data_IF_728165247983
#
_entry.id   IF_728165247983
#
_cell.length_a   1.000
_cell.length_b   1.000
_cell.length_c   1.000
_cell.angle_alpha   90.00
_cell.angle_beta   90.00
_cell.angle_gamma   90.00
#
_symmetry.space_group_name_H-M   'P 1'
#
loop_
_entity.id
_entity.type
_entity.pdbx_description
1 polymer ?
#
# COMPACT_ATOMS: atom_id res chain seq x y z
N UNK A 1 -28.47 -5.51 22.08
CA UNK A 1 -28.51 -5.86 20.37
C UNK A 1 -27.34 -4.78 19.90
N UNK A 2 -27.71 -3.49 20.12
CA UNK A 2 -27.37 -2.63 19.29
C UNK A 2 -25.31 -2.37 19.58
N UNK A 3 -25.67 -2.25 20.92
CA UNK A 3 -24.47 -1.93 21.47
C UNK A 3 -22.81 -3.75 21.25
N UNK A 4 -23.44 -4.51 21.21
CA UNK A 4 -23.00 -6.07 20.77
C UNK A 4 -22.59 -6.13 18.86
N UNK A 5 -23.74 -4.77 17.97
CA UNK A 5 -23.44 -4.55 16.98
C UNK A 5 -22.05 -3.35 16.52
N UNK A 6 -22.05 -2.69 17.80
CA UNK A 6 -20.71 -1.41 17.42
C UNK A 6 -19.71 -2.25 18.29
N UNK A 7 -19.52 -3.16 18.86
CA UNK A 7 -18.35 -3.79 19.33
C UNK A 7 -18.35 -4.73 18.12
N UNK A 8 -19.05 -5.38 17.51
CA UNK A 8 -18.30 -6.44 16.44
C UNK A 8 -17.87 -5.77 14.85
N UNK A 9 -18.15 -4.37 15.20
CA UNK A 9 -18.07 -3.58 13.71
C UNK A 9 -17.09 -3.10 14.07
N UNK A 10 -16.58 -2.59 15.12
CA UNK A 10 -15.24 -1.79 15.90
C UNK A 10 -13.91 -3.40 15.81
N UNK A 11 -14.28 -4.79 16.33
CA UNK A 11 -13.75 -5.42 15.51
C UNK A 11 -13.03 -6.01 14.06
N UNK A 12 -14.23 -6.21 13.64
CA UNK A 12 -13.72 -6.25 12.20
C UNK A 12 -13.25 -5.07 11.49
N UNK A 13 -13.59 -4.02 11.72
CA UNK A 13 -12.46 -2.97 11.42
C UNK A 13 -11.11 -3.04 11.50
N UNK A 14 -10.35 -3.34 12.51
CA UNK A 14 -9.31 -3.79 13.17
C UNK A 14 -8.45 -4.71 12.76
N UNK A 15 -9.31 -6.30 12.41
CA UNK A 15 -8.66 -7.11 11.57
C UNK A 15 -8.28 -6.90 10.33
N UNK A 16 -9.44 -5.94 9.28
CA UNK A 16 -9.09 -5.35 8.27
C UNK A 16 -7.80 -4.55 8.39
N UNK A 17 -7.56 -3.77 9.40
CA UNK A 17 -6.17 -2.84 9.81
C UNK A 17 -4.83 -3.51 9.72
N UNK A 18 -5.15 -4.34 10.52
CA UNK A 18 -4.30 -5.41 10.85
C UNK A 18 -3.67 -6.34 9.43
N UNK A 19 -4.61 -6.37 8.92
CA UNK A 19 -4.22 -7.52 7.45
C UNK A 19 -4.08 -6.10 6.39
N UNK A 20 -4.27 -5.29 6.37
CA UNK A 20 -3.91 -4.27 5.39
C UNK A 20 -2.42 -3.84 6.25
N UNK A 21 -1.88 -3.61 7.07
CA UNK A 21 -0.73 -3.24 7.33
C UNK A 21 0.03 -4.32 7.46
N UNK A 22 -0.14 -5.24 7.38
CA UNK A 22 0.61 -6.60 7.06
C UNK A 22 0.98 -7.02 5.71
N UNK A 23 0.07 -6.74 4.72
CA UNK A 23 -0.03 -6.74 3.51
C UNK A 23 1.34 -5.33 2.65
N UNK A 24 0.81 -4.60 3.47
CA UNK A 24 1.62 -3.05 3.69
C UNK A 24 2.97 -3.71 3.35
N UNK A 25 3.47 -4.43 4.50
CA UNK A 25 4.59 -4.66 4.73
C UNK A 25 5.58 -5.84 3.81
N UNK A 26 4.84 -6.54 3.87
CA UNK A 26 5.26 -7.82 2.95
C UNK A 26 5.55 -7.19 1.39
N UNK A 27 4.98 -5.91 0.91
CA UNK A 27 4.72 -5.46 -0.47
C UNK A 27 5.12 -4.35 -0.74
N UNK A 28 5.96 -3.57 0.44
CA UNK A 28 6.16 -2.25 0.77
C UNK A 28 7.40 -1.62 -0.56
N UNK A 29 8.05 -2.30 -1.22
CA UNK A 29 8.94 -2.23 -1.88
C UNK A 29 8.59 -2.06 -3.92
N UNK A 30 7.14 -2.91 -3.63
CA UNK A 30 6.56 -2.17 -5.05
C UNK A 30 5.72 -1.01 -4.53
N UNK A 31 5.35 -0.81 -3.49
CA UNK A 31 5.17 0.60 -3.31
C UNK A 31 5.71 1.61 -3.29
N UNK A 32 6.57 1.37 -3.10
CA UNK A 32 7.86 2.31 -3.02
C UNK A 32 8.20 2.63 -4.66
N UNK A 33 8.55 1.79 -5.24
CA UNK A 33 8.42 1.52 -6.59
C UNK A 33 7.68 2.33 -7.69
N UNK A 34 6.07 1.94 -7.46
CA UNK A 34 4.99 2.56 -7.95
C UNK A 34 4.79 4.35 -7.66
N UNK A 35 5.12 4.40 -6.12
CA UNK A 35 5.31 6.09 -6.07
C UNK A 35 6.64 6.47 -6.87
N UNK A 36 8.06 5.87 -6.81
CA UNK A 36 8.56 6.97 -7.72
C UNK A 36 8.21 6.71 -8.92
N UNK A 37 8.01 5.98 -9.66
CA UNK A 37 7.20 6.14 -10.94
C UNK A 37 6.28 7.00 -11.35
N UNK A 38 4.93 7.13 -10.43
CA UNK A 38 3.90 8.77 -10.05
C UNK A 38 5.06 9.67 -10.76
N UNK A 39 5.53 9.60 -9.29
CA UNK A 39 6.47 10.92 -9.02
C UNK A 39 7.49 11.30 -10.55
N UNK A 40 8.33 10.31 -10.92
CA UNK A 40 8.52 10.45 -12.11
C UNK A 40 7.82 10.70 -13.25
N UNK A 41 6.95 10.33 -13.48
CA UNK A 41 6.16 10.20 -14.63
C UNK A 41 5.29 11.24 -14.62
N UNK A 42 4.90 12.02 -13.22
CA UNK A 42 4.53 13.30 -13.78
C UNK A 42 4.71 14.31 -14.06
N UNK A 43 6.26 14.23 -13.36
CA UNK A 43 7.49 15.61 -13.54
C UNK A 43 8.08 15.32 -14.65
N UNK A 44 7.53 14.52 -15.67
CA UNK A 44 8.06 14.18 -16.45
C UNK A 44 7.08 14.57 -18.23
N UNK A 45 5.84 14.53 -17.67
CA UNK A 45 4.77 15.13 -18.55
C UNK A 45 5.28 16.60 -18.35
N UNK A 46 5.00 16.89 -16.77
CA UNK A 46 4.84 18.59 -16.93
C UNK A 46 6.39 19.19 -17.33
N UNK A 47 7.53 18.73 -17.12
CA UNK A 47 8.40 19.29 -17.68
C UNK A 47 7.89 19.34 -19.42
N UNK A 48 7.37 18.73 -19.44
CA UNK A 48 7.72 18.42 -21.19
C UNK A 48 6.55 19.46 -21.92
N UNK A 49 5.33 19.47 -20.94
CA UNK A 49 4.37 20.73 -21.31
C UNK A 49 5.11 22.16 -20.92
N UNK A 50 5.53 22.42 -20.51
CA UNK A 50 6.21 23.66 -19.55
C UNK A 50 7.20 24.74 -20.85
N UNK A 51 6.41 25.53 -21.00
CA UNK A 51 6.99 26.41 -21.80
C UNK A 51 7.66 27.56 -21.36
N UNK A 52 8.74 28.15 -21.20
CA UNK A 52 9.45 29.23 -19.79
C UNK A 52 8.78 30.41 -20.84
N UNK A 53 8.27 31.36 -19.97
CA UNK A 53 7.96 32.69 -20.35
C UNK A 53 8.81 33.79 -19.58
N UNK A 54 9.31 34.83 -21.04
CA UNK A 54 10.22 36.02 -20.32
C UNK A 54 9.38 37.03 -20.36
N UNK A 55 9.90 37.84 -18.94
CA UNK A 55 9.13 39.33 -19.10
C UNK A 55 9.98 40.20 -19.59
N UNK A 56 9.86 40.96 -20.48
CA UNK A 56 11.06 42.46 -20.39
C UNK A 56 9.83 43.45 -19.68
N UNK A 57 10.67 44.89 -18.63
CA UNK A 57 9.96 45.52 -18.47
C UNK A 57 10.61 46.85 -18.68
N UNK A 58 9.72 48.18 -18.98
CA UNK A 58 10.04 49.00 -19.23
C UNK A 58 9.45 50.15 -17.79
N UNK A 59 9.80 51.02 -17.49
CA UNK A 59 9.16 52.02 -16.36
C UNK A 59 9.09 53.48 -16.78
N UNK A 60 8.23 54.18 -17.18
CA UNK A 60 8.07 55.46 -17.40
C UNK A 60 7.61 56.11 -16.57
N UNK A 61 7.53 57.52 -16.51
CA UNK A 61 6.77 58.39 -15.59
C UNK A 61 6.51 59.70 -16.83
N UNK A 62 5.18 60.20 -16.42
CA UNK A 62 4.35 61.19 -17.27
C UNK A 62 4.81 62.90 -16.82
N UNK A 63 5.30 63.32 -17.78
CA UNK A 63 5.68 65.01 -17.79
C UNK A 63 4.60 65.68 -18.47
N UNK A 64 4.36 66.51 -18.24
CA UNK A 64 3.96 67.63 -18.93
C UNK A 64 4.09 68.61 -19.46
N UNK A 65 4.75 68.86 -20.97
CA UNK A 65 5.56 69.61 -21.30
C UNK A 65 4.66 70.77 -21.36
N UNK A 66 4.92 72.21 -20.83
CA UNK A 66 4.59 73.38 -21.13
C UNK A 66 5.18 74.50 -21.61
N UNK A 67 5.07 74.55 -22.96
CA UNK A 67 6.52 75.62 -23.35
C UNK A 67 6.13 76.98 -22.49
N UNK A 68 5.23 77.54 -22.28
CA UNK A 68 5.43 78.78 -21.63
C UNK A 68 5.61 79.15 -20.13
N UNK A 69 6.03 78.07 -19.66
CA UNK A 69 6.54 78.61 -18.48
C UNK A 69 7.60 77.73 -17.68
N UNK A 70 8.56 77.61 -18.15
CA UNK A 70 9.95 76.64 -17.64
C UNK A 70 10.15 76.74 -16.05
N UNK A 71 9.29 77.48 -15.51
CA UNK A 71 9.55 77.70 -13.72
C UNK A 71 8.61 77.22 -12.70
N UNK A 72 7.61 76.74 -13.25
CA UNK A 72 6.81 76.13 -11.98
C UNK A 72 6.61 74.93 -12.19
N UNK A 73 6.85 73.71 -12.03
CA UNK A 73 6.35 72.60 -12.28
C UNK A 73 4.89 72.71 -10.80
N UNK A 74 4.12 73.06 -10.90
CA UNK A 74 2.87 72.67 -10.22
C UNK A 74 2.16 71.42 -10.59
N UNK A 75 3.06 70.05 -10.36
CA UNK A 75 2.35 68.63 -10.29
C UNK A 75 1.44 68.81 -10.37
N UNK A 76 0.32 68.35 -11.10
CA UNK A 76 -1.55 68.59 -10.65
C UNK A 76 -1.41 67.15 -10.83
N UNK A 77 -1.59 66.12 -9.22
CA UNK A 77 -1.98 64.71 -8.65
C UNK A 77 -3.65 64.25 -9.64
N UNK A 78 -4.32 65.42 -9.94
CA UNK A 78 -5.35 65.13 -10.33
C UNK A 78 -5.17 64.74 -12.06
N UNK A 79 -3.81 65.87 -12.69
CA UNK A 79 -3.78 65.40 -14.28
C UNK A 79 -2.95 64.56 -14.15
N UNK A 80 -2.10 63.88 -13.50
CA UNK A 80 -1.05 62.80 -13.43
C UNK A 80 -1.65 61.75 -13.20
N UNK A 81 -3.04 61.70 -12.18
CA UNK A 81 -4.10 60.00 -12.48
C UNK A 81 -4.79 59.96 -13.56
N UNK A 82 -5.67 61.33 -14.34
CA UNK A 82 -5.99 61.18 -15.38
C UNK A 82 -4.90 60.33 -16.87
N UNK A 83 -3.66 61.06 -16.63
CA UNK A 83 -2.92 60.45 -17.54
C UNK A 83 -2.62 58.48 -17.16
N UNK A 84 -2.51 58.87 -16.20
CA UNK A 84 -1.99 57.31 -15.50
C UNK A 84 -3.34 55.66 -16.42
N UNK A 85 -4.69 56.36 -15.81
CA UNK A 85 -5.47 55.83 -16.53
C UNK A 85 -5.78 55.94 -17.95
N UNK A 86 -4.90 57.03 -18.81
CA UNK A 86 -5.12 56.73 -19.96
C UNK A 86 -4.19 56.35 -21.10
N UNK A 87 -2.82 56.31 -20.57
CA UNK A 87 -1.76 55.63 -21.14
C UNK A 87 -1.99 53.90 -21.11
N UNK A 88 -2.26 53.47 -20.29
CA UNK A 88 -2.24 51.88 -20.61
C UNK A 88 -3.18 51.34 -21.75
N UNK A 89 -4.32 52.74 -22.16
CA UNK A 89 -4.64 52.22 -23.67
C UNK A 89 -3.98 52.34 -24.74
N UNK A 90 -3.17 53.57 -24.22
CA UNK A 90 -2.51 54.25 -25.46
C UNK A 90 -1.77 53.16 -25.99
N UNK A 91 -0.96 52.41 -24.76
CA UNK A 91 0.26 51.72 -24.98
C UNK A 91 0.20 50.00 -25.42
N UNK A 92 -1.55 50.11 -25.25
CA UNK A 92 -1.73 48.52 -25.63
C UNK A 92 -3.33 49.29 -26.55
N UNK A 93 -2.81 50.21 -27.56
CA UNK A 93 -3.89 50.34 -28.53
C UNK A 93 -3.56 49.97 -30.11
N UNK A 94 -4.28 49.08 -30.81
CA UNK A 94 -4.36 48.56 -31.68
C UNK A 94 -3.35 49.36 -32.68
N UNK A 95 -3.13 50.71 -32.73
CA UNK A 95 -2.39 51.34 -33.40
C UNK A 95 -1.03 51.36 -33.45
N UNK A 96 -0.61 51.49 -32.14
CA UNK A 96 0.87 50.90 -31.63
C UNK A 96 1.16 49.64 -32.06
N UNK A 97 0.49 48.68 -31.90
CA UNK A 97 0.66 47.30 -31.99
C UNK A 97 1.13 47.07 -33.48
N UNK A 98 0.04 47.88 -34.43
CA UNK A 98 0.63 47.81 -35.72
C UNK A 98 1.83 48.33 -36.34
N UNK A 99 2.16 49.70 -35.64
CA UNK A 99 3.61 50.05 -35.95
C UNK A 99 4.71 49.25 -35.51
N UNK A 100 4.91 48.90 -34.58
CA UNK A 100 5.32 47.77 -33.75
C UNK A 100 5.61 46.56 -34.73
N UNK A 101 4.38 46.14 -35.09
CA UNK A 101 4.65 44.90 -36.34
C UNK A 101 5.07 45.19 -37.21
N UNK A 102 4.63 46.56 -37.90
CA UNK A 102 5.09 46.93 -39.23
C UNK A 102 6.79 47.15 -39.43
N UNK A 103 7.50 47.64 -37.88
CA UNK A 103 8.88 48.10 -37.42
C UNK A 103 9.63 46.59 -37.74
N UNK A 104 8.93 45.61 -36.59
CA UNK A 104 9.85 44.54 -36.57
C UNK A 104 9.39 43.17 -37.64
N UNK A 105 8.79 43.30 -38.21
CA UNK A 105 8.11 42.62 -39.13
C UNK A 105 7.81 41.84 -38.73
N UNK A 106 6.61 41.51 -37.92
CA UNK A 106 5.70 40.02 -37.16
C UNK A 106 5.04 39.98 -37.46
N UNK A 107 3.95 39.10 -37.34
CA UNK A 107 2.73 39.33 -37.78
C UNK A 107 1.87 39.24 -36.49
N UNK A 108 2.29 38.91 -35.28
CA UNK A 108 1.63 39.20 -33.91
C UNK A 108 2.38 39.70 -33.13
N UNK A 109 1.95 40.96 -32.19
CA UNK A 109 2.93 41.41 -30.92
C UNK A 109 2.17 40.54 -29.79
N UNK A 110 3.41 39.99 -29.27
CA UNK A 110 3.28 39.50 -28.00
C UNK A 110 2.65 40.02 -26.57
N UNK A 111 2.08 39.29 -25.95
CA UNK A 111 1.30 39.92 -24.77
C UNK A 111 1.64 40.87 -23.91
N UNK A 112 0.97 42.54 -23.96
CA UNK A 112 1.56 43.53 -23.04
C UNK A 112 0.71 43.57 -22.55
N UNK A 113 1.10 44.34 -21.11
CA UNK A 113 0.51 44.51 -19.84
C UNK A 113 1.08 45.59 -19.45
N UNK A 114 0.11 46.52 -18.77
CA UNK A 114 0.89 48.13 -18.61
C UNK A 114 0.36 48.20 -17.09
N UNK A 115 0.92 48.23 -15.87
CA UNK A 115 0.54 48.48 -14.79
C UNK A 115 0.58 50.11 -13.81
N UNK A 116 -0.25 50.77 -13.52
CA UNK A 116 0.17 52.09 -13.10
C UNK A 116 0.56 51.77 -11.20
N UNK A 117 1.58 51.81 -10.99
CA UNK A 117 1.93 52.19 -9.22
C UNK A 117 0.99 53.37 -9.00
N UNK A 118 -0.29 52.89 -7.75
CA UNK A 118 -0.98 53.52 -7.07
C UNK A 118 -0.46 54.98 -6.44
N UNK A 119 -1.00 56.29 -6.75
CA UNK A 119 -0.64 57.88 -6.37
C UNK A 119 0.90 57.62 -6.72
N UNK A 120 1.27 57.46 -7.63
CA UNK A 120 2.22 57.32 -8.75
C UNK A 120 2.46 57.79 -10.00
N UNK A 121 2.92 58.66 -10.55
CA UNK A 121 3.17 58.87 -11.76
C UNK A 121 3.80 57.82 -12.86
N UNK A 122 4.22 56.67 -11.94
CA UNK A 122 5.08 55.72 -12.60
C UNK A 122 3.97 54.93 -13.08
N UNK A 123 4.74 54.32 -14.84
CA UNK A 123 3.40 53.34 -15.69
C UNK A 123 4.72 52.35 -15.41
N UNK A 124 4.55 51.06 -15.98
CA UNK A 124 5.55 49.81 -15.98
C UNK A 124 4.82 48.74 -16.97
N UNK A 125 5.38 48.88 -17.70
CA UNK A 125 4.93 47.88 -19.45
C UNK A 125 5.61 46.64 -18.53
N UNK A 126 4.78 45.90 -19.39
CA UNK A 126 5.78 44.67 -19.41
C UNK A 126 4.82 43.96 -20.68
N UNK A 127 6.36 43.16 -21.40
CA UNK A 127 5.84 42.20 -22.71
C UNK A 127 6.29 41.11 -22.14
N UNK A 128 5.59 40.03 -22.35
CA UNK A 128 5.72 38.48 -22.10
C UNK A 128 5.81 37.24 -22.84
N UNK A 129 6.82 36.78 -23.63
CA UNK A 129 6.78 36.16 -24.70
C UNK A 129 8.04 34.86 -24.52
N UNK A 130 7.85 33.73 -25.25
CA UNK A 130 8.18 32.21 -25.29
C UNK A 130 9.96 32.64 -25.63
N UNK A 131 10.44 33.30 -26.28
CA UNK A 131 11.63 33.97 -26.63
C UNK A 131 11.99 35.79 -25.98
N UNK A 132 12.97 35.36 -25.03
CA UNK A 132 13.48 36.51 -24.45
C UNK A 132 14.12 37.83 -24.95
N UNK A 133 14.40 37.16 -26.27
CA UNK A 133 15.08 38.29 -27.63
C UNK A 133 13.75 38.94 -27.83
N UNK A 134 13.02 38.26 -28.44
CA UNK A 134 11.37 38.96 -29.12
C UNK A 134 10.68 40.24 -27.96
N UNK A 135 10.45 39.42 -26.74
CA UNK A 135 9.79 40.10 -25.51
C UNK A 135 10.93 41.54 -25.70
N UNK A 136 12.55 41.24 -26.15
CA UNK A 136 13.41 42.41 -25.58
C UNK A 136 12.75 43.21 -26.52
N UNK A 137 12.94 42.75 -27.97
CA UNK A 137 12.56 43.71 -29.04
C UNK A 137 11.56 44.37 -29.09
N UNK A 138 10.28 43.91 -28.84
CA UNK A 138 8.95 44.63 -28.79
C UNK A 138 9.02 45.39 -27.92
N UNK A 139 9.17 45.23 -27.00
CA UNK A 139 9.62 46.42 -25.75
C UNK A 139 10.39 47.03 -26.43
N UNK A 140 11.33 47.26 -26.70
CA UNK A 140 12.29 48.38 -27.13
C UNK A 140 11.98 49.06 -28.61
N UNK A 141 11.25 48.37 -29.70
CA UNK A 141 9.98 48.85 -30.18
C UNK A 141 9.27 49.80 -29.68
N UNK A 142 8.31 49.17 -28.70
CA UNK A 142 7.24 50.23 -28.16
C UNK A 142 7.66 51.63 -27.25
N UNK A 143 9.26 51.20 -26.75
CA UNK A 143 9.34 52.75 -26.58
C UNK A 143 9.43 53.42 -27.69
N UNK A 144 10.50 53.13 -29.07
CA UNK A 144 10.91 53.80 -30.14
C UNK A 144 9.60 54.22 -30.77
N UNK A 145 8.38 53.63 -30.86
CA UNK A 145 7.48 53.93 -31.63
C UNK A 145 6.62 54.88 -30.76
N UNK A 146 6.43 54.68 -29.44
CA UNK A 146 5.39 55.48 -29.06
C UNK A 146 4.93 56.94 -29.30
N UNK A 147 6.17 57.91 -28.90
CA UNK A 147 6.39 59.16 -28.93
C UNK A 147 5.10 59.61 -30.09
N UNK A 148 5.66 59.01 -31.33
CA UNK A 148 4.89 59.28 -32.33
C UNK A 148 3.11 59.32 -32.45
N UNK A 149 3.10 58.07 -31.71
CA UNK A 149 1.14 57.74 -31.28
C UNK A 149 1.14 58.99 -29.96
N UNK A 150 1.64 59.29 -29.00
CA UNK A 150 1.31 59.85 -28.04
C UNK A 150 0.97 61.14 -28.87
N UNK A 151 1.83 61.78 -29.41
CA UNK A 151 1.53 63.13 -29.71
C UNK A 151 0.76 63.08 -30.66
N UNK A 152 -0.22 62.23 -31.14
CA UNK A 152 -1.52 62.28 -32.46
C UNK A 152 -2.17 62.38 -31.61
N UNK A 153 -2.70 61.50 -29.76
CA UNK A 153 -3.61 60.83 -29.11
C UNK A 153 -3.75 62.26 -28.12
N UNK A 154 -2.46 62.84 -27.39
CA UNK A 154 -2.97 63.15 -26.35
C UNK A 154 -1.84 64.72 -26.02
N UNK A 155 -1.62 64.66 -27.52
CA UNK A 155 -0.60 66.47 -27.75
C UNK A 155 0.34 66.40 -26.84
N UNK A 156 0.98 67.48 -26.25
CA UNK A 156 1.87 67.52 -25.68
C UNK A 156 2.79 67.08 -24.13
N UNK A 157 2.59 65.76 -24.10
CA UNK A 157 2.50 64.96 -22.86
C UNK A 157 3.75 64.08 -23.62
N UNK A 158 4.49 63.73 -22.48
CA UNK A 158 5.55 63.01 -23.13
C UNK A 158 5.54 62.06 -21.89
N UNK A 159 6.03 60.67 -22.02
CA UNK A 159 6.73 59.80 -21.61
C UNK A 159 8.07 59.69 -21.43
N UNK A 160 8.50 59.88 -20.23
CA UNK A 160 10.14 59.85 -19.92
C UNK A 160 10.42 58.54 -19.65
N UNK A 161 10.86 58.05 -20.35
CA UNK A 161 11.81 56.40 -19.97
C UNK A 161 12.33 56.40 -18.57
N UNK A 162 12.36 55.81 -17.51
CA UNK A 162 13.09 55.91 -16.05
C UNK A 162 13.91 54.76 -16.22
N UNK A 163 13.36 53.65 -16.56
CA UNK A 163 14.12 52.31 -15.73
C UNK A 163 14.06 51.36 -17.24
N UNK A 164 14.85 50.44 -17.78
CA UNK A 164 14.49 49.44 -18.57
C UNK A 164 15.30 48.33 -18.27
N UNK A 165 14.53 46.82 -18.37
CA UNK A 165 15.01 45.65 -17.62
C UNK A 165 16.05 45.22 -18.15
N UNK A 166 16.04 46.05 -19.62
CA UNK A 166 17.11 44.78 -20.58
C UNK A 166 17.00 43.87 -20.79
N UNK A 167 17.39 42.57 -21.75
CA UNK A 167 17.30 41.52 -22.00
C UNK A 167 17.08 40.54 -21.17
N UNK A 168 16.06 39.82 -21.05
CA UNK A 168 15.56 39.14 -20.05
C UNK A 168 16.19 37.95 -19.61
N UNK A 169 17.20 37.33 -18.64
CA UNK A 169 17.92 36.49 -18.41
C UNK A 169 17.38 35.15 -17.80
N UNK A 170 16.35 34.96 -17.15
CA UNK A 170 15.61 33.91 -16.66
C UNK A 170 13.68 34.20 -16.56
N UNK A 171 13.29 32.63 -16.77
CA UNK A 171 11.62 32.76 -17.07
C UNK A 171 11.36 33.53 -15.58
N UNK A 172 9.99 34.24 -16.28
CA UNK A 172 9.23 34.66 -15.12
C UNK A 172 8.58 33.84 -13.84
N UNK A 173 8.37 32.14 -14.12
CA UNK A 173 8.24 31.51 -13.47
C UNK A 173 8.82 30.39 -13.69
N UNK A 174 9.85 29.55 -12.95
CA UNK A 174 10.53 28.53 -12.87
C UNK A 174 9.92 27.47 -12.78
N UNK A 175 10.37 26.38 -13.77
CA UNK A 175 9.67 25.09 -13.45
C UNK A 175 10.18 24.45 -11.93
N UNK A 176 8.71 24.34 -11.39
CA UNK A 176 9.11 24.15 -10.09
C UNK A 176 8.99 21.97 -9.73
N UNK A 177 10.26 21.66 -9.75
CA UNK A 177 10.07 20.26 -9.66
C UNK A 177 9.64 19.33 -8.73
N UNK A 178 9.96 20.43 -7.27
CA UNK A 178 9.38 20.01 -5.76
C UNK A 178 8.00 19.66 -5.40
N UNK A 179 7.26 20.80 -6.42
CA UNK A 179 5.59 20.80 -6.35
C UNK A 179 4.88 19.68 -6.91
N UNK A 180 6.04 19.35 -8.65
CA UNK A 180 5.22 18.32 -8.93
C UNK A 180 5.92 16.51 -8.56
N UNK A 181 6.74 16.54 -7.94
CA UNK A 181 7.70 15.48 -7.31
C UNK A 181 6.34 14.94 -6.09
N UNK A 182 6.19 16.25 -5.64
CA UNK A 182 5.34 15.99 -4.37
C UNK A 182 3.70 15.98 -4.54
N UNK A 183 3.63 16.24 -5.35
CA UNK A 183 1.67 15.70 -6.32
C UNK A 183 1.75 14.71 -6.92
N UNK A 184 3.16 14.23 -7.34
CA UNK A 184 3.16 12.92 -8.29
C UNK A 184 3.18 11.71 -7.33
N UNK A 185 3.94 12.09 -5.94
CA UNK A 185 3.90 11.07 -4.94
C UNK A 185 2.84 10.68 -4.15
N UNK A 186 1.86 12.08 -3.96
CA UNK A 186 1.06 11.50 -3.35
C UNK A 186 -0.22 10.94 -4.11
N UNK A 187 -0.70 11.19 -5.67
CA UNK A 187 -0.89 10.69 -6.25
C UNK A 187 -0.55 8.71 -6.65
N UNK A 188 0.59 8.35 -6.24
CA UNK A 188 1.09 7.06 -6.13
C UNK A 188 0.67 6.27 -4.95
N UNK A 189 0.89 7.49 -3.47
CA UNK A 189 0.69 6.98 -2.77
C UNK A 189 -1.46 6.55 -2.58
N UNK A 190 -1.82 6.96 -3.31
CA UNK A 190 -3.17 7.20 -2.93
C UNK A 190 -3.36 5.70 -3.93
N UNK A 191 -2.65 5.62 -5.14
CA UNK A 191 -3.27 4.61 -5.97
C UNK A 191 -2.40 3.12 -5.54
N UNK A 192 -1.63 3.04 -4.41
CA UNK A 192 -0.87 2.22 -3.79
C UNK A 192 -2.18 1.57 -2.83
N UNK A 193 -2.39 2.82 -1.85
CA UNK A 193 -3.81 2.67 -0.88
C UNK A 193 -4.82 1.60 -1.77
N UNK A 194 -5.53 2.03 -2.99
CA UNK A 194 -6.33 1.16 -3.60
C UNK A 194 -6.19 -0.14 -4.09
N UNK A 195 -4.57 -0.12 -4.41
CA UNK A 195 -4.62 -1.75 -4.91
C UNK A 195 -4.66 -2.60 -3.96
N UNK A 196 -3.66 -1.96 -2.40
CA UNK A 196 -3.97 -3.13 -1.33
C UNK A 196 -5.36 -3.20 -0.25
N UNK A 197 -6.01 -2.11 -0.88
CA UNK A 197 -7.57 -2.29 -0.37
C UNK A 197 -8.50 -3.15 -1.08
N UNK A 198 -7.89 -3.14 -2.39
CA UNK A 198 -8.65 -4.33 -3.38
C UNK A 198 -7.99 -5.91 -2.92
N UNK A 199 -6.58 -5.95 -3.07
CA UNK A 199 -5.96 -7.01 -2.26
C UNK A 199 -6.28 -7.81 -1.34
N UNK A 200 -6.41 -6.84 -0.32
CA UNK A 200 -7.24 -7.37 0.84
C UNK A 200 -8.90 -7.63 1.31
N UNK A 201 -9.64 -6.91 0.56
CA UNK A 201 -10.82 -7.41 0.26
C UNK A 201 -10.66 -8.59 -0.47
N UNK A 202 -10.49 -8.91 -1.69
CA UNK A 202 -10.05 -10.19 -2.43
C UNK A 202 -9.68 -11.50 -1.27
N UNK A 203 -9.63 -11.17 -0.72
CA UNK A 203 -8.44 -12.61 0.59
C UNK A 203 -10.10 -12.96 0.97
N UNK A 204 -10.96 -14.08 0.44
CA UNK A 204 -11.44 -14.74 1.49
C UNK A 204 -10.91 -15.39 2.52
N UNK A 205 -10.50 -14.69 3.86
CA UNK A 205 -9.75 -15.33 4.71
C UNK A 205 -11.39 -15.17 6.01
N UNK A 206 -11.42 -16.10 6.38
CA UNK A 206 -12.42 -16.36 7.29
C UNK A 206 -12.12 -15.87 8.68
N UNK A 207 -12.94 -14.77 9.10
CA UNK A 207 -11.97 -13.82 10.43
C UNK A 207 -13.04 -14.61 11.92
N UNK A 208 -14.37 -14.86 11.58
CA UNK A 208 -15.39 -15.01 12.86
C UNK A 208 -15.89 -16.36 12.64
N UNK A 209 -16.31 -16.81 13.97
CA UNK A 209 -16.95 -18.08 13.44
C UNK A 209 -18.61 -17.84 13.13
N UNK A 210 -18.74 -17.08 13.03
CA UNK A 210 -20.33 -16.90 12.22
C UNK A 210 -20.36 -16.37 11.21
N UNK A 211 -19.33 -16.38 10.73
CA UNK A 211 -18.40 -16.14 8.94
C UNK A 211 -18.77 -17.73 8.79
N UNK A 212 -17.25 -18.60 9.24
CA UNK A 212 -17.26 -19.65 9.28
C UNK A 212 -18.77 -21.15 9.11
N UNK A 213 -19.72 -20.58 10.45
CA UNK A 213 -21.02 -21.39 10.26
C UNK A 213 -21.74 -21.25 9.05
N UNK A 214 -21.55 -19.55 8.71
CA UNK A 214 -22.65 -19.50 7.15
C UNK A 214 -21.81 -19.90 6.06
N UNK A 215 -20.38 -19.82 5.79
CA UNK A 215 -19.58 -20.11 4.88
C UNK A 215 -19.83 -22.07 4.64
N UNK A 216 -19.62 -22.72 5.68
CA UNK A 216 -18.85 -23.63 5.61
C UNK A 216 -20.20 -24.68 6.29
N UNK A 217 -21.56 -24.28 6.79
CA UNK A 217 -22.45 -25.07 7.44
C UNK A 217 -22.04 -26.08 8.64
N UNK A 218 -20.82 -25.81 8.87
CA UNK A 218 -20.02 -26.60 9.96
C UNK A 218 -20.15 -25.74 11.08
N UNK A 219 -20.23 -26.92 12.99
CA UNK A 219 -19.85 -26.24 13.97
C UNK A 219 -18.41 -25.43 14.00
N UNK A 220 -18.08 -24.59 14.20
CA UNK A 220 -16.62 -23.72 15.25
C UNK A 220 -16.54 -24.85 16.54
N UNK A 221 -15.46 -25.53 16.29
CA UNK A 221 -14.92 -25.90 17.28
C UNK A 221 -13.50 -25.54 18.24
N UNK A 222 -13.40 -24.52 17.62
CA UNK A 222 -12.54 -24.05 18.49
C UNK A 222 -11.72 -22.81 17.81
N UNK A 223 -11.20 -21.80 18.46
CA UNK A 223 -10.28 -20.81 17.96
C UNK A 223 -8.40 -21.03 18.65
N UNK A 224 -7.53 -21.54 17.90
CA UNK A 224 -6.33 -21.60 18.94
C UNK A 224 -5.45 -20.14 17.98
N UNK A 225 -5.16 -19.23 19.05
CA UNK A 225 -4.61 -18.02 18.74
C UNK A 225 -3.07 -18.59 18.21
N UNK A 226 -2.46 -17.93 17.42
CA UNK A 226 -0.89 -17.57 16.87
C UNK A 226 0.13 -17.36 17.88
N UNK A 227 1.10 -18.38 18.06
CA UNK A 227 1.93 -18.38 19.32
C UNK A 227 3.56 -17.90 18.55
N UNK A 228 4.16 -17.27 18.86
CA UNK A 228 5.43 -16.88 18.33
C UNK A 228 6.33 -18.15 18.55
N UNK A 229 6.47 -19.00 17.35
CA UNK A 229 7.87 -19.47 16.69
C UNK A 229 8.91 -19.46 17.20
N UNK A 230 9.73 -20.23 18.64
CA UNK A 230 11.07 -19.48 18.22
C UNK A 230 11.91 -20.85 17.64
N UNK A 231 12.97 -20.21 17.30
CA UNK A 231 14.01 -21.19 17.01
C UNK A 231 14.34 -22.78 17.66
N UNK A 232 15.00 -22.20 18.72
CA UNK A 232 15.11 -23.16 19.79
C UNK A 232 14.01 -23.93 20.21
N UNK A 233 12.85 -23.78 19.66
CA UNK A 233 11.42 -24.23 19.99
C UNK A 233 10.71 -24.51 19.14
N UNK A 234 10.95 -25.03 17.73
CA UNK A 234 9.93 -24.96 16.61
C UNK A 234 8.49 -25.36 16.80
N UNK A 235 8.43 -25.95 17.54
CA UNK A 235 6.65 -26.55 17.88
C UNK A 235 6.28 -25.83 18.85
N UNK A 236 4.93 -25.45 19.51
CA UNK A 236 4.46 -24.97 20.26
C UNK A 236 3.47 -26.23 20.72
N UNK A 237 4.10 -26.65 21.90
CA UNK A 237 3.51 -27.52 22.82
C UNK A 237 2.11 -27.26 23.96
N UNK A 238 1.59 -28.07 24.49
CA UNK A 238 0.68 -27.17 25.39
C UNK A 238 1.21 -27.16 26.70
N UNK A 239 2.18 -27.69 27.53
CA UNK A 239 2.87 -27.43 28.61
C UNK A 239 4.10 -26.96 28.65
N UNK A 240 4.20 -25.82 27.19
CA UNK A 240 5.45 -25.11 27.42
C UNK A 240 5.21 -23.74 26.24
N UNK A 241 4.05 -23.67 26.03
CA UNK A 241 2.93 -22.31 25.62
C UNK A 241 2.47 -21.29 27.19
N UNK A 242 2.16 -19.98 26.38
CA UNK A 242 1.53 -19.54 26.82
C UNK A 242 -0.12 -19.80 27.74
N UNK A 243 -0.17 -19.17 29.08
CA UNK A 243 -2.18 -19.40 29.30
C UNK A 243 -2.62 -19.32 28.11
N UNK A 244 -2.94 -18.79 27.36
CA UNK A 244 -4.22 -18.65 26.17
C UNK A 244 -3.99 -19.75 25.07
N UNK A 245 -2.92 -20.19 24.61
CA UNK A 245 -3.23 -21.14 23.65
C UNK A 245 -2.90 -22.35 24.70
N UNK A 246 -2.66 -23.00 25.95
CA UNK A 246 -3.21 -24.28 26.27
C UNK A 246 -4.93 -23.90 27.30
N UNK A 247 -5.08 -23.23 26.99
CA UNK A 247 -7.12 -22.86 27.50
C UNK A 247 -7.32 -23.15 26.66
N UNK A 248 -7.13 -22.93 25.07
CA UNK A 248 -7.46 -22.94 23.86
C UNK A 248 -7.56 -24.10 23.58
N UNK A 249 -6.43 -24.59 23.49
CA UNK A 249 -6.29 -26.17 23.36
C UNK A 249 -7.20 -27.33 24.47
N UNK A 250 -7.18 -26.54 25.55
CA UNK A 250 -8.39 -27.74 26.22
C UNK A 250 -9.46 -27.43 26.50
N UNK A 251 -9.93 -26.22 26.16
CA UNK A 251 -11.54 -25.99 25.45
C UNK A 251 -11.59 -26.72 23.91
N UNK A 252 -11.04 -26.89 23.19
CA UNK A 252 -10.98 -27.45 21.30
C UNK A 252 -11.10 -28.98 21.80
N UNK A 253 -10.18 -29.56 23.27
CA UNK A 253 -10.39 -31.23 23.54
C UNK A 253 -11.85 -31.23 24.27
N UNK A 254 -12.36 -30.22 24.99
CA UNK A 254 -13.59 -30.89 25.52
C UNK A 254 -14.62 -31.01 24.77
N UNK A 255 -14.85 -29.90 23.63
CA UNK A 255 -15.89 -29.98 22.11
C UNK A 255 -15.69 -31.30 21.72
N UNK A 256 -14.15 -31.48 21.45
CA UNK A 256 -14.08 -32.39 20.29
C UNK A 256 -14.49 -33.89 20.85
N UNK A 257 -14.06 -34.28 22.39
CA UNK A 257 -14.52 -35.44 23.61
C UNK A 257 -15.81 -35.22 23.33
N UNK A 258 -16.67 -34.20 23.53
CA UNK A 258 -18.03 -33.95 23.42
C UNK A 258 -18.99 -34.71 22.12
N UNK A 259 -18.27 -34.16 21.10
CA UNK A 259 -18.48 -34.45 19.63
C UNK A 259 -18.70 -36.07 19.05
N UNK A 260 -17.31 -36.51 20.00
CA UNK A 260 -16.94 -37.94 19.32
C UNK A 260 -18.03 -38.96 20.81
N UNK A 261 -18.45 -38.42 21.91
CA UNK A 261 -18.92 -38.82 22.87
C UNK A 261 -20.60 -39.31 22.25
N UNK A 262 -21.10 -38.13 21.89
CA UNK A 262 -22.07 -38.13 21.16
C UNK A 262 -22.38 -39.35 19.84
N UNK A 263 -21.52 -39.19 19.24
CA UNK A 263 -21.65 -40.20 18.29
C UNK A 263 -20.95 -41.30 18.19
N UNK A 264 -20.36 -42.15 19.01
CA UNK A 264 -19.78 -43.24 19.41
C UNK A 264 -18.45 -43.37 19.13
N UNK A 265 -17.59 -42.05 18.23
CA UNK A 265 -16.87 -42.30 17.30
C UNK A 265 -15.24 -42.20 17.66
N UNK A 266 -14.63 -43.33 17.86
CA UNK A 266 -12.74 -42.52 18.68
C UNK A 266 -11.88 -42.52 17.64
N UNK A 267 -12.20 -42.15 16.58
CA UNK A 267 -11.20 -41.55 15.21
C UNK A 267 -11.87 -40.19 14.87
N UNK A 268 -10.68 -39.23 15.04
CA UNK A 268 -10.67 -37.94 14.40
C UNK A 268 -9.43 -37.96 13.47
N UNK A 269 -9.88 -37.20 12.52
CA UNK A 269 -8.67 -37.12 11.23
C UNK A 269 -9.48 -35.48 11.03
N UNK A 270 -7.80 -34.80 10.95
CA UNK A 270 -7.42 -33.23 11.24
C UNK A 270 -7.18 -33.08 9.89
N UNK A 271 -7.21 -32.31 9.04
CA UNK A 271 -7.03 -31.73 7.62
C UNK A 271 -7.34 -30.40 7.56
N UNK A 272 -6.51 -29.83 6.19
CA UNK A 272 -6.63 -28.49 6.22
C UNK A 272 -6.87 -28.06 4.44
N UNK A 273 -7.20 -27.01 4.01
CA UNK A 273 -7.37 -26.39 2.78
C UNK A 273 -5.95 -26.21 2.40
N UNK A 274 -4.92 -25.67 2.97
CA UNK A 274 -3.27 -25.05 2.38
C UNK A 274 -2.43 -25.42 3.56
N UNK A 275 -1.03 -25.95 2.76
CA UNK A 275 -0.20 -26.33 3.92
C UNK A 275 -0.06 -25.19 4.88
N UNK A 276 0.55 -25.16 5.88
CA UNK A 276 1.35 -24.55 7.37
C UNK A 276 0.23 -23.53 7.57
N UNK A 277 -1.12 -24.68 7.93
CA UNK A 277 -2.71 -23.46 8.48
C UNK A 277 -2.30 -24.41 9.84
N UNK A 278 -1.18 -25.06 10.34
CA UNK A 278 -0.96 -25.71 11.85
C UNK A 278 -2.13 -26.90 11.90
N UNK A 279 -2.51 -28.14 11.02
CA UNK A 279 -2.72 -29.38 11.27
C UNK A 279 -2.20 -30.19 12.13
N UNK A 280 -0.76 -30.60 11.71
CA UNK A 280 0.03 -31.19 12.77
C UNK A 280 0.41 -30.42 14.28
N UNK A 281 0.42 -28.96 14.86
CA UNK A 281 0.47 -28.23 15.70
C UNK A 281 -1.01 -28.57 16.53
N UNK A 282 -2.10 -28.73 16.06
CA UNK A 282 -3.62 -29.38 16.42
C UNK A 282 -3.75 -30.39 16.72
N UNK A 283 -3.04 -31.26 15.66
CA UNK A 283 -3.06 -33.08 16.29
C UNK A 283 -2.13 -33.51 17.25
N UNK A 284 -1.12 -32.75 17.08
CA UNK A 284 -0.08 -33.16 18.24
C UNK A 284 -0.83 -32.72 19.79
N UNK A 285 -1.07 -30.87 19.96
CA UNK A 285 -1.66 -31.06 21.29
C UNK A 285 -2.78 -31.62 22.09
N UNK A 286 -3.69 -31.51 20.61
CA UNK A 286 -5.02 -32.17 20.96
C UNK A 286 -4.69 -33.85 21.62
N UNK A 287 -3.39 -34.13 21.11
CA UNK A 287 -3.40 -35.70 21.54
C UNK A 287 -2.45 -35.74 22.87
N UNK A 288 -1.82 -34.97 23.23
CA UNK A 288 -1.32 -34.44 24.50
C UNK A 288 -2.53 -34.33 25.54
N UNK A 289 -3.07 -33.17 25.44
CA UNK A 289 -4.23 -32.85 26.21
C UNK A 289 -5.34 -33.89 26.07
N UNK A 290 -5.91 -35.18 25.56
CA UNK A 290 -6.63 -36.33 25.69
C UNK A 290 -5.51 -37.06 26.53
N UNK A 291 -4.42 -37.63 26.49
CA UNK A 291 -3.56 -38.48 27.40
C UNK A 291 -3.44 -37.72 28.23
N UNK A 292 -3.26 -36.45 28.60
CA UNK A 292 -2.78 -36.00 30.22
C UNK A 292 -4.63 -36.37 30.87
N UNK A 293 -5.40 -36.64 30.34
CA UNK A 293 -6.78 -36.54 31.25
C UNK A 293 -6.64 -38.51 30.97
N UNK A 294 -5.61 -39.09 31.16
CA UNK A 294 -5.37 -40.63 31.26
C UNK A 294 -6.17 -41.33 30.06
N UNK A 295 -6.33 -40.92 28.83
CA UNK A 295 -6.62 -41.84 27.77
C UNK A 295 -5.31 -42.05 27.33
N UNK A 296 -6.11 -43.28 26.50
CA UNK A 296 -4.99 -43.93 25.62
C UNK A 296 -4.95 -43.61 24.53
N UNK A 297 -4.05 -43.12 23.59
CA UNK A 297 -4.23 -41.82 22.61
C UNK A 297 -3.38 -42.57 21.49
N UNK A 298 -3.75 -42.61 20.52
CA UNK A 298 -2.79 -43.00 19.46
C UNK A 298 -2.61 -41.72 18.51
N UNK A 299 -1.46 -41.38 17.74
CA UNK A 299 -1.44 -40.03 16.69
C UNK A 299 -0.84 -40.86 15.71
N UNK A 300 -1.47 -40.89 14.48
CA UNK A 300 -0.76 -41.85 13.19
C UNK A 300 -0.26 -40.43 12.39
N UNK A 301 0.91 -40.21 11.93
CA UNK A 301 1.26 -39.23 10.87
C UNK A 301 1.02 -39.69 9.48
N UNK A 302 0.08 -39.39 9.06
CA UNK A 302 -1.03 -40.03 7.46
C UNK A 302 0.09 -38.58 6.32
N UNK A 303 1.06 -37.50 7.09
CA UNK A 303 1.51 -36.88 6.30
C UNK A 303 2.50 -37.28 5.31
N UNK A 304 2.41 -38.14 4.39
CA UNK A 304 3.69 -38.99 3.92
C UNK A 304 4.67 -37.93 3.43
N UNK A 305 4.24 -36.51 2.73
CA UNK A 305 5.22 -35.85 1.92
C UNK A 305 5.68 -34.81 2.73
N UNK A 306 5.42 -34.75 3.87
CA UNK A 306 5.86 -33.76 4.64
C UNK A 306 5.77 -34.54 6.83
N UNK A 307 6.09 -35.26 6.93
CA UNK A 307 5.73 -35.88 8.06
C UNK A 307 6.65 -34.64 9.14
N UNK A 308 6.11 -34.65 9.99
CA UNK A 308 6.26 -33.48 11.07
C UNK A 308 5.75 -34.08 12.78
N UNK A 309 5.41 -34.84 13.27
CA UNK A 309 4.79 -35.48 14.37
C UNK A 309 6.06 -36.01 15.12
N UNK A 310 6.97 -36.55 14.48
CA UNK A 310 8.09 -37.35 14.77
C UNK A 310 9.02 -36.38 15.20
N UNK A 311 9.50 -35.31 14.17
CA UNK A 311 9.97 -33.86 14.86
C UNK A 311 9.36 -33.15 15.89
N UNK A 312 8.30 -33.22 15.99
CA UNK A 312 7.50 -32.20 17.51
C UNK A 312 7.66 -33.34 18.70
N UNK A 313 7.79 -34.44 18.41
CA UNK A 313 7.04 -35.48 19.80
C UNK A 313 8.45 -36.05 20.31
N UNK A 314 9.45 -35.86 19.42
CA UNK A 314 10.95 -36.68 19.69
C UNK A 314 11.38 -35.76 20.70
N UNK A 315 11.97 -36.97 21.78
CA UNK A 315 12.89 -35.82 22.94
C UNK A 315 14.31 -36.37 22.95
N UNK A 316 15.22 -36.32 24.04
CA UNK A 316 16.25 -36.64 24.16
C UNK A 316 15.85 -38.05 24.99
N UNK A 317 14.46 -38.05 25.92
CA UNK A 317 14.69 -39.25 26.90
C UNK A 317 13.62 -40.05 25.97
N UNK A 318 12.98 -39.91 25.09
CA UNK A 318 12.79 -40.77 24.15
C UNK A 318 12.69 -40.67 22.64
N UNK A 319 13.64 -40.58 22.07
CA UNK A 319 14.03 -40.30 20.43
C UNK A 319 13.10 -41.73 19.45
N UNK A 320 12.17 -41.01 18.45
CA UNK A 320 10.99 -41.61 18.18
C UNK A 320 11.98 -42.33 16.61
N UNK A 321 12.03 -43.42 16.68
CA UNK A 321 12.08 -44.03 15.51
C UNK A 321 11.68 -44.08 14.20
N UNK A 322 11.89 -43.28 13.48
CA UNK A 322 11.40 -43.10 12.18
C UNK A 322 12.11 -44.14 10.64
N UNK A 323 12.33 -45.25 11.07
CA UNK A 323 12.28 -46.37 10.81
C UNK A 323 11.34 -47.35 11.19
N UNK A 324 10.54 -47.06 12.12
CA UNK A 324 9.44 -47.79 12.29
C UNK A 324 8.16 -47.23 12.02
N UNK A 325 7.83 -46.66 10.59
CA UNK A 325 7.39 -45.95 10.05
C UNK A 325 5.58 -47.38 9.11
N UNK A 326 4.97 -46.41 9.04
CA UNK A 326 3.69 -46.99 8.68
C UNK A 326 4.01 -48.18 7.44
N UNK A 327 5.00 -47.80 6.87
CA UNK A 327 5.33 -49.01 5.59
C UNK A 327 5.59 -50.39 6.24
N UNK A 328 5.61 -50.70 7.33
CA UNK A 328 6.52 -51.38 7.80
C UNK A 328 5.29 -51.99 8.84
N UNK A 329 3.80 -51.79 8.34
CA UNK A 329 3.16 -52.24 8.40
C UNK A 329 2.72 -53.80 7.90
N UNK A 330 2.57 -54.62 8.14
CA UNK A 330 2.33 -55.72 7.57
C UNK A 330 1.10 -56.75 8.01
N UNK A 331 0.43 -56.01 8.42
CA UNK A 331 -1.67 -56.07 8.55
C UNK A 331 -1.85 -57.12 9.54
N UNK A 332 -0.92 -57.14 10.32
CA UNK A 332 -1.29 -58.19 11.83
C UNK A 332 -1.11 -57.15 13.22
N UNK A 333 -2.01 -57.18 13.90
CA UNK A 333 -2.14 -56.82 15.21
C UNK A 333 -0.82 -56.62 16.06
N UNK A 334 -0.06 -57.49 16.07
CA UNK A 334 1.40 -57.38 16.30
C UNK A 334 2.40 -56.01 15.76
N UNK A 335 2.37 -56.49 14.51
CA UNK A 335 3.17 -55.43 13.81
C UNK A 335 2.30 -54.11 13.92
N UNK A 336 1.21 -53.92 13.88
CA UNK A 336 0.50 -52.24 14.92
C UNK A 336 1.03 -51.97 16.44
N UNK A 337 0.95 -53.34 16.95
CA UNK A 337 1.62 -53.05 18.25
C UNK A 337 2.84 -52.62 18.13
N UNK A 338 4.10 -53.17 17.36
CA UNK A 338 5.28 -52.76 17.46
C UNK A 338 5.76 -51.48 16.97
N UNK A 339 4.69 -50.98 15.72
CA UNK A 339 4.75 -49.88 14.95
C UNK A 339 4.49 -48.87 15.99
N UNK A 340 3.44 -48.96 16.87
CA UNK A 340 2.74 -47.52 17.60
C UNK A 340 4.74 -47.29 18.92
N UNK A 341 5.19 -46.14 19.01
CA UNK A 341 6.30 -46.00 19.83
C UNK A 341 5.53 -44.92 21.58
N UNK A 342 6.17 -45.42 22.02
CA UNK A 342 5.81 -44.51 23.34
C UNK A 342 6.11 -43.12 23.09
N UNK A 343 5.50 -41.94 23.79
CA UNK A 343 6.27 -40.91 24.09
C UNK A 343 6.56 -40.44 25.12
N UNK A 344 7.20 -39.25 25.70
CA UNK A 344 7.19 -38.49 27.19
C UNK A 344 6.28 -38.35 28.09
N UNK A 345 5.11 -38.30 26.78
CA UNK A 345 3.34 -37.92 27.62
C UNK A 345 2.89 -39.60 27.70
N UNK A 346 2.66 -39.55 28.99
CA UNK A 346 2.14 -40.94 29.68
C UNK A 346 0.88 -41.08 28.65
N UNK A 347 0.35 -42.79 28.32
CA UNK A 347 -0.64 -42.78 27.54
C UNK A 347 -0.89 -42.19 26.41
N UNK A 348 0.04 -41.52 25.84
CA UNK A 348 0.34 -41.31 24.29
C UNK A 348 1.15 -42.40 23.33
N UNK A 349 0.82 -42.34 22.49
CA UNK A 349 1.59 -43.37 21.79
C UNK A 349 1.33 -42.56 19.77
N UNK A 350 2.34 -43.04 19.23
CA UNK A 350 2.62 -42.81 18.11
C UNK A 350 2.98 -43.93 17.26
N UNK A 351 2.47 -43.58 15.70
CA UNK A 351 3.35 -44.27 14.49
C UNK A 351 3.26 -43.02 13.53
N UNK A 352 4.89 -43.05 13.72
CA UNK A 352 5.39 -41.60 12.60
C UNK A 352 5.30 -42.32 11.34
N UNK A 353 5.20 -40.90 9.98
CA UNK A 353 5.26 -41.00 9.03
C UNK A 353 6.30 -41.69 8.08
N UNK A 354 6.51 -41.86 6.85
CA UNK A 354 7.92 -42.36 6.06
C UNK A 354 7.70 -40.72 5.35
N UNK A 355 9.60 -40.51 6.19
CA UNK A 355 10.23 -39.07 5.19
C UNK A 355 10.29 -39.83 3.62
N UNK A 356 10.77 -41.09 3.23
CA UNK A 356 11.23 -41.42 2.02
C UNK A 356 10.77 -40.80 0.68
N UNK A 357 9.44 -40.77 0.67
CA UNK A 357 8.78 -40.39 -0.26
C UNK A 357 8.16 -41.26 -1.45
N UNK A 358 8.72 -42.49 -1.18
CA UNK A 358 8.69 -43.52 -2.36
C UNK A 358 7.26 -44.23 -2.42
N UNK A 359 6.80 -44.15 -0.96
CA UNK A 359 5.36 -44.67 -1.14
C UNK A 359 3.73 -44.26 -1.80
N UNK A 360 3.61 -44.94 -2.99
CA UNK A 360 2.26 -44.59 -3.47
C UNK A 360 1.03 -45.22 -2.52
N UNK A 361 0.62 -44.10 -1.57
CA UNK A 361 -0.63 -44.40 -0.58
C UNK A 361 -1.69 -43.97 -1.00
N UNK A 362 -1.56 -44.19 -2.48
CA UNK A 362 -2.91 -44.06 -3.23
C UNK A 362 -3.07 -46.01 -3.95
N UNK A 363 -2.06 -46.49 -3.85
CA UNK A 363 -2.36 -48.14 -4.37
C UNK A 363 -3.55 -49.01 -3.50
N UNK A 364 -3.84 -49.29 -3.67
CA UNK A 364 -5.09 -50.87 -3.47
C UNK A 364 -4.51 -51.25 -1.70
N UNK A 365 -2.98 -51.74 -2.10
CA UNK A 365 -3.12 -52.44 -0.95
C UNK A 365 -2.48 -51.75 0.27
N UNK A 366 -1.95 -50.31 0.06
CA UNK A 366 -1.35 -49.59 1.20
C UNK A 366 -2.72 -49.13 2.09
N UNK A 367 -3.60 -48.53 0.86
CA UNK A 367 -4.79 -48.20 1.80
C UNK A 367 -5.64 -49.72 2.39
N UNK A 368 -5.60 -50.56 1.63
CA UNK A 368 -6.20 -51.74 2.76
C UNK A 368 -5.34 -52.39 4.29
N UNK A 369 -4.04 -52.14 3.90
CA UNK A 369 -2.77 -51.54 5.19
C UNK A 369 -3.88 -50.78 6.46
N UNK A 370 -3.74 -49.13 6.05
CA UNK A 370 -3.97 -48.14 6.71
C UNK A 370 -5.60 -48.85 7.47
N UNK A 371 -6.38 -49.37 6.62
CA UNK A 371 -7.68 -49.59 7.15
C UNK A 371 -7.13 -50.41 8.33
N UNK A 372 -6.93 -51.40 8.01
CA UNK A 372 -7.01 -52.73 8.88
C UNK A 372 -6.07 -52.40 10.24
N UNK A 373 -4.56 -51.17 10.39
CA UNK A 373 -4.31 -50.28 11.60
C UNK A 373 -4.88 -49.58 12.30
N UNK A 374 -6.36 -48.54 11.32
CA UNK A 374 -7.26 -47.62 11.71
C UNK A 374 -8.24 -49.01 12.79
N UNK A 375 -8.62 -49.93 12.32
CA UNK A 375 -9.64 -51.13 12.90
C UNK A 375 -9.04 -51.30 13.57
N UNK A 376 -7.72 -51.90 14.30
CA UNK A 376 -7.05 -52.00 15.01
C UNK A 376 -6.89 -51.38 16.63
N UNK A 377 -6.65 -50.29 15.66
CA UNK A 377 -6.44 -48.78 16.79
C UNK A 377 -7.58 -48.51 17.49
N UNK A 378 -8.56 -48.74 16.82
CA UNK A 378 -10.00 -48.06 17.43
C UNK A 378 -10.23 -49.25 18.73
N UNK A 379 -9.88 -50.37 18.09
CA UNK A 379 -10.42 -51.53 18.99
C UNK A 379 -9.10 -51.03 20.43
N UNK A 380 -8.39 -51.08 20.44
CA UNK A 380 -7.08 -50.84 21.70
C UNK A 380 -6.58 -49.36 22.08
N UNK A 381 -7.71 -48.26 21.36
CA UNK A 381 -6.92 -47.09 22.10
C UNK A 381 -8.28 -46.32 22.32
N UNK A 382 -8.32 -45.32 23.12
CA UNK A 382 -9.91 -44.83 23.49
C UNK A 382 -9.82 -43.37 22.50
N UNK A 383 -9.17 -42.63 22.20
CA UNK A 383 -8.99 -42.14 20.82
C UNK A 383 -7.72 -42.23 19.42
N UNK A 384 -8.11 -42.65 18.07
CA UNK A 384 -7.04 -42.34 17.62
C UNK A 384 -7.04 -40.80 16.51
N UNK A 385 -6.12 -40.25 16.36
CA UNK A 385 -6.04 -38.98 15.88
C UNK A 385 -5.03 -39.15 14.63
N UNK A 386 -5.73 -38.78 13.59
CA UNK A 386 -4.91 -38.86 11.96
C UNK A 386 -4.51 -37.71 11.28
N UNK A 387 -3.58 -37.43 11.44
CA UNK A 387 -2.69 -36.03 11.35
C UNK A 387 -2.85 -36.18 9.48
N UNK A 388 -3.16 -35.31 8.67
CA UNK A 388 -3.46 -35.73 7.14
C UNK A 388 -2.70 -34.83 6.23
N UNK A 389 -2.14 -34.79 5.26
CA UNK A 389 -2.13 -33.82 3.98
C UNK A 389 -2.92 -32.65 4.00
N UNK A 390 -2.73 -31.74 3.63
CA UNK A 390 -3.97 -30.83 3.16
C UNK A 390 -4.36 -30.91 1.90
#
# INVERSE_FOLDING_TARGET
MEIEKTEQQGRDTFVLLDDFLHQAKRMWLLGLALILICAAGLTFVQRRAYRPVYEASASFTVRVANPLYASVSSYNEKTAQVMADTFPSILTSGLLQRRVMDELGIDEVPAMSVSATAHSSILTLKVRDTDPQRAYDVMSAVIACYPEVAEFVVGSTVLVLLDESGMPTAPVAEFNYRYYITCGAVVGAAVWCVILAFLVLMKNTVHNEDELRKTLNAPCLGQIPAVKISRKRPYPLLHRCESGFSESVRLLRLRVEKAMQENGQKILLVSSAIPGEGKTTVSVNLAVSLAQKGRRVLLIDCDFRNPSVAKTLSSRSHPLDEGRNLTNFTGSGETAGALAQATDVEGLFVIVGNADGKADYFDAPTQARLTKLIRFARDKYDYVILDTPP
#
